data_IF_417576719146
#
_entry.id   IF_417576719146
#
_cell.length_a   1.000
_cell.length_b   1.000
_cell.length_c   1.000
_cell.angle_alpha   90.00
_cell.angle_beta   90.00
_cell.angle_gamma   90.00
#
_symmetry.space_group_name_H-M   'P 1'
#
loop_
_entity.id
_entity.type
_entity.pdbx_description
1 polymer ?
#
# COMPACT_ATOMS: atom_id res chain seq x y z
N UNK A 1 30.33 -24.19 -5.24
CA UNK A 1 30.70 -22.36 -5.69
C UNK A 1 30.59 -21.28 -5.00
N UNK A 2 31.40 -20.66 -3.95
CA UNK A 2 31.19 -19.81 -2.98
C UNK A 2 31.22 -18.35 -3.61
N UNK A 3 29.93 -17.81 -3.44
CA UNK A 3 29.90 -16.97 -3.70
C UNK A 3 30.65 -15.49 -2.50
N UNK A 4 31.93 -15.23 -2.84
CA UNK A 4 32.20 -14.26 -2.17
C UNK A 4 31.25 -12.96 -1.41
N UNK A 5 30.46 -13.23 -0.69
CA UNK A 5 29.94 -12.28 -0.05
C UNK A 5 31.31 -10.83 0.29
N UNK A 6 31.33 -10.14 -0.14
CA UNK A 6 32.15 -8.86 0.37
C UNK A 6 31.77 -8.62 1.60
N UNK A 7 32.43 -8.43 2.87
CA UNK A 7 32.43 -8.08 3.59
C UNK A 7 31.31 -6.75 4.31
N UNK A 8 30.11 -6.86 4.90
CA UNK A 8 29.30 -5.90 5.53
C UNK A 8 30.07 -5.29 6.38
N UNK A 9 29.99 -4.16 7.08
CA UNK A 9 30.67 -3.25 8.07
C UNK A 9 29.67 -3.53 9.14
N UNK A 10 29.83 -3.72 10.14
CA UNK A 10 28.95 -3.85 11.53
C UNK A 10 29.49 -2.86 12.32
N UNK A 11 29.02 -2.10 13.46
CA UNK A 11 29.11 -1.41 14.37
C UNK A 11 28.08 -1.48 15.52
N UNK A 12 28.86 -2.37 16.32
CA UNK A 12 28.25 -2.34 18.09
C UNK A 12 27.40 -1.10 18.24
N UNK A 13 26.36 -0.72 19.03
CA UNK A 13 26.39 0.99 20.03
C UNK A 13 27.31 0.67 20.94
N UNK A 14 28.45 1.57 21.19
CA UNK A 14 29.59 2.10 22.16
C UNK A 14 30.80 0.68 21.65
N UNK A 15 30.89 0.58 20.40
CA UNK A 15 31.89 -0.80 20.05
C UNK A 15 32.79 -0.39 18.60
N UNK A 16 33.52 -0.82 18.41
CA UNK A 16 34.00 -0.74 17.42
C UNK A 16 33.56 -1.39 16.09
N UNK A 17 34.10 -1.47 14.66
CA UNK A 17 33.80 -1.76 13.79
C UNK A 17 34.03 -3.55 13.23
N UNK A 18 33.14 -3.86 12.68
CA UNK A 18 33.36 -5.72 13.12
C UNK A 18 32.94 -5.67 11.62
N UNK A 19 33.17 -7.10 10.72
CA UNK A 19 32.54 -7.45 9.86
C UNK A 19 31.40 -8.95 10.32
N UNK A 20 30.94 -8.43 11.44
CA UNK A 20 30.04 -10.20 12.37
C UNK A 20 29.16 -9.42 12.71
N UNK A 21 28.15 -9.83 12.60
CA UNK A 21 26.95 -9.60 13.88
C UNK A 21 26.72 -11.02 14.64
N UNK A 22 27.59 -12.02 14.12
CA UNK A 22 26.79 -13.37 15.04
C UNK A 22 27.48 -13.34 16.33
N UNK A 23 26.26 -13.80 17.01
CA UNK A 23 25.69 -13.76 18.71
C UNK A 23 26.12 -12.65 19.26
N UNK A 24 26.16 -11.88 18.35
CA UNK A 24 25.42 -9.95 18.92
C UNK A 24 24.46 -10.36 19.56
N UNK A 25 23.66 -9.16 20.91
CA UNK A 25 22.59 -9.11 20.92
C UNK A 25 22.50 -7.00 21.94
N UNK A 26 21.86 -6.19 21.14
CA UNK A 26 21.90 -5.22 21.60
C UNK A 26 21.62 -4.05 20.43
N UNK A 27 21.84 -3.16 20.18
CA UNK A 27 21.99 -2.18 18.93
C UNK A 27 23.33 -2.04 18.27
N UNK A 28 23.01 -2.25 17.16
CA UNK A 28 24.17 -1.43 15.99
C UNK A 28 23.91 -1.20 14.69
N UNK A 29 24.46 -0.92 14.11
CA UNK A 29 24.46 0.06 12.57
C UNK A 29 25.53 -1.31 11.74
N UNK A 30 24.42 -1.71 10.74
CA UNK A 30 25.23 -2.69 9.90
C UNK A 30 25.46 -1.62 8.15
N UNK A 31 26.47 -1.93 7.10
CA UNK A 31 26.31 -1.11 5.88
C UNK A 31 26.89 -2.41 5.47
N UNK A 32 25.95 -3.13 4.78
CA UNK A 32 25.79 -4.02 3.96
C UNK A 32 26.64 -3.69 1.99
N UNK A 33 27.29 -4.33 1.19
CA UNK A 33 27.85 -4.29 0.33
C UNK A 33 27.44 -3.98 -1.16
N UNK A 34 25.86 -3.91 -0.90
CA UNK A 34 25.11 -3.27 -1.93
C UNK A 34 24.57 -1.25 -1.89
N UNK A 35 25.31 -1.31 -0.16
CA UNK A 35 25.19 0.05 0.09
C UNK A 35 23.80 0.59 1.38
N UNK A 36 23.00 -0.66 1.56
CA UNK A 36 21.85 -0.38 1.90
C UNK A 36 22.48 -0.63 3.62
N UNK A 37 21.70 0.18 4.48
CA UNK A 37 21.91 0.56 5.98
C UNK A 37 20.73 -0.24 6.56
N UNK A 38 21.70 -1.19 7.61
CA UNK A 38 20.26 -1.05 9.04
C UNK A 38 21.03 -0.01 10.31
N UNK A 39 20.53 0.01 11.14
CA UNK A 39 20.60 0.98 12.65
C UNK A 39 19.13 0.40 13.27
N UNK A 40 19.50 -0.51 13.58
CA UNK A 40 18.69 -1.10 15.58
C UNK A 40 18.96 -2.00 15.86
N UNK A 41 18.00 -3.01 16.41
CA UNK A 41 18.13 -4.04 17.32
C UNK A 41 18.43 -5.45 16.66
N UNK A 42 19.38 -6.03 17.55
CA UNK A 42 19.86 -7.67 17.11
C UNK A 42 19.64 -8.11 17.96
N UNK A 43 19.21 -9.66 17.83
CA UNK A 43 19.11 -10.78 18.56
C UNK A 43 19.71 -11.85 18.25
N UNK A 44 20.80 -12.48 18.72
CA UNK A 44 22.09 -13.50 18.22
C UNK A 44 22.60 -13.84 16.71
N UNK A 45 22.77 -12.10 16.49
CA UNK A 45 22.99 -11.53 14.85
C UNK A 45 22.05 -11.00 14.06
N UNK A 46 20.50 -11.50 14.37
CA UNK A 46 19.49 -11.15 13.68
C UNK A 46 18.71 -9.99 13.94
N UNK A 47 18.35 -9.19 12.77
CA UNK A 47 17.41 -8.19 13.23
C UNK A 47 16.65 -8.49 13.81
N UNK A 48 15.56 -7.86 14.97
CA UNK A 48 14.61 -8.33 15.62
C UNK A 48 14.71 -7.08 16.69
N UNK A 49 13.40 -6.80 16.86
CA UNK A 49 12.74 -5.36 17.28
C UNK A 49 12.65 -4.47 16.23
N UNK A 50 13.17 -3.16 16.96
CA UNK A 50 12.97 -1.58 16.58
C UNK A 50 14.18 -1.52 15.99
N UNK A 51 14.09 -0.97 14.03
CA UNK A 51 15.39 -0.59 13.52
C UNK A 51 14.69 0.06 12.26
N UNK A 52 15.56 1.10 11.77
CA UNK A 52 15.93 1.43 10.32
C UNK A 52 16.94 0.90 9.45
N UNK A 53 15.50 0.65 8.04
CA UNK A 53 16.81 0.01 6.94
C UNK A 53 16.70 1.10 5.84
N UNK A 54 17.84 1.58 5.21
CA UNK A 54 18.27 2.23 4.21
C UNK A 54 18.21 1.70 2.91
N UNK A 55 17.23 1.46 1.94
CA UNK A 55 17.78 0.76 0.61
C UNK A 55 18.64 1.52 -0.25
N UNK A 56 19.40 1.10 -0.93
CA UNK A 56 20.24 2.11 -1.75
C UNK A 56 20.58 1.42 -2.97
N UNK A 57 20.20 1.92 -4.20
CA UNK A 57 20.40 3.29 -4.73
C UNK A 57 19.20 3.67 -4.81
N UNK A 58 17.98 3.21 -4.33
CA UNK A 58 16.66 3.37 -4.36
C UNK A 58 16.49 4.62 -3.27
N UNK A 59 16.97 4.14 -2.31
CA UNK A 59 16.84 5.67 -1.41
C UNK A 59 14.94 5.60 -0.33
N UNK A 60 14.84 4.30 -0.67
CA UNK A 60 13.59 4.17 0.51
C UNK A 60 13.80 4.03 1.66
N UNK A 61 12.86 4.03 2.91
CA UNK A 61 13.33 4.10 4.39
C UNK A 61 12.39 3.68 4.73
N UNK A 62 12.94 2.17 5.48
CA UNK A 62 11.96 1.71 6.05
C UNK A 62 12.06 2.62 7.78
N UNK A 63 11.10 2.39 8.48
CA UNK A 63 11.19 2.44 10.01
C UNK A 63 10.40 1.94 10.35
N UNK A 64 10.71 0.54 11.67
CA UNK A 64 9.67 -0.22 12.45
C UNK A 64 10.10 -1.41 13.14
N UNK A 65 9.25 -2.45 13.37
CA UNK A 65 9.86 -3.55 13.69
C UNK A 65 10.24 -4.77 13.19
N UNK A 66 10.93 -5.68 13.48
CA UNK A 66 11.55 -6.90 12.89
C UNK A 66 11.43 -7.80 13.72
N UNK A 67 11.32 -8.98 12.68
CA UNK A 67 11.50 -10.32 13.38
C UNK A 67 12.57 -11.13 12.02
N UNK A 68 12.84 -11.59 12.67
CA UNK A 68 13.89 -12.72 12.22
C UNK A 68 14.49 -12.02 10.53
N UNK A 69 15.01 -11.14 10.61
CA UNK A 69 15.06 -10.10 9.77
C UNK A 69 14.23 -9.28 8.45
N UNK A 70 13.39 -9.82 8.53
CA UNK A 70 11.84 -9.37 7.87
C UNK A 70 11.28 -8.31 8.64
N UNK A 71 10.77 -7.51 7.72
CA UNK A 71 9.85 -6.31 8.41
C UNK A 71 8.45 -7.11 9.21
N UNK A 72 7.95 -6.53 10.53
CA UNK A 72 7.17 -6.81 10.96
C UNK A 72 6.09 -6.04 11.49
N UNK A 73 5.10 -6.18 12.56
CA UNK A 73 4.96 -5.12 13.53
C UNK A 73 4.35 -4.10 12.73
N UNK A 74 4.71 -2.80 13.28
CA UNK A 74 3.99 -2.02 13.22
C UNK A 74 5.54 -1.23 12.59
N UNK A 75 5.24 -0.35 11.41
CA UNK A 75 6.16 0.24 10.68
C UNK A 75 5.84 1.22 9.45
N UNK A 76 6.74 1.73 8.99
CA UNK A 76 6.90 2.87 7.68
C UNK A 76 7.84 2.64 7.07
N UNK A 77 7.07 2.91 6.06
CA UNK A 77 8.09 3.02 4.83
C UNK A 77 7.78 4.33 3.86
N UNK A 78 8.56 4.47 3.93
CA UNK A 78 8.69 6.03 2.83
C UNK A 78 9.07 5.53 1.57
N UNK A 79 9.12 5.60 0.22
CA UNK A 79 9.32 4.95 -1.03
C UNK A 79 9.84 6.91 -1.53
N UNK A 80 11.30 6.68 -1.91
CA UNK A 80 11.86 7.73 -2.18
C UNK A 80 11.38 8.42 -4.29
N UNK A 81 11.74 9.39 -4.06
CA UNK A 81 11.96 10.34 -5.39
C UNK A 81 10.02 10.28 -5.52
N UNK A 82 9.75 10.68 -4.05
CA UNK A 82 8.20 10.81 -4.27
C UNK A 82 6.92 9.76 -4.40
N UNK A 83 7.62 8.81 -4.51
CA UNK A 83 6.85 7.71 -4.78
C UNK A 83 5.59 7.15 -3.85
N UNK A 84 5.65 7.70 -2.62
CA UNK A 84 4.70 7.30 -1.76
C UNK A 84 4.92 7.27 -0.17
N UNK A 85 3.78 6.99 0.40
CA UNK A 85 4.50 5.87 2.06
C UNK A 85 3.45 4.90 2.23
N UNK A 86 4.14 4.29 3.01
CA UNK A 86 2.57 3.40 3.52
C UNK A 86 3.21 3.53 5.22
N UNK A 87 2.74 3.45 6.05
CA UNK A 87 2.32 2.96 7.29
C UNK A 87 0.91 2.16 8.21
N UNK A 88 1.83 1.11 8.67
CA UNK A 88 0.85 0.20 8.82
C UNK A 88 1.83 -1.59 9.62
N UNK A 89 0.69 -2.25 8.99
CA UNK A 89 1.25 -3.22 10.04
C UNK A 89 1.62 -4.21 8.54
N UNK A 90 2.86 -4.93 9.33
CA UNK A 90 3.61 -5.58 8.65
C UNK A 90 3.56 -7.07 8.92
N UNK A 91 4.28 -7.94 8.03
CA UNK A 91 3.70 -9.34 8.31
C UNK A 91 4.92 -10.02 7.08
N UNK A 92 6.04 -11.12 7.69
CA UNK A 92 7.15 -11.35 6.60
C UNK A 92 7.48 -10.88 5.75
N UNK A 93 7.68 -9.44 5.86
CA UNK A 93 8.81 -8.55 5.25
C UNK A 93 7.25 -8.05 4.20
N UNK A 94 6.07 -7.89 4.03
CA UNK A 94 4.69 -7.28 3.57
C UNK A 94 4.08 -6.79 4.02
N UNK A 95 3.54 -5.61 3.43
CA UNK A 95 2.31 -4.89 4.07
C UNK A 95 1.10 -6.02 4.36
N UNK A 96 0.95 -5.96 5.09
CA UNK A 96 -0.44 -6.77 5.96
C UNK A 96 -1.20 -5.99 7.04
N UNK A 97 -2.78 -6.59 7.36
CA UNK A 97 -3.44 -5.79 8.77
C UNK A 97 -3.83 -4.97 8.04
N UNK A 98 -3.88 -3.60 9.00
CA UNK A 98 -4.69 -2.40 8.68
C UNK A 98 -3.58 -1.37 8.41
N UNK A 99 -3.55 -0.62 7.34
CA UNK A 99 -2.82 0.27 7.07
C UNK A 99 -2.77 1.36 6.15
N UNK A 100 -1.99 2.71 6.42
CA UNK A 100 -2.23 3.41 5.89
C UNK A 100 -1.36 3.83 4.27
N UNK A 101 -1.65 4.14 2.93
CA UNK A 101 -1.02 4.46 2.16
C UNK A 101 -1.41 5.54 1.39
N UNK A 102 -0.18 6.61 1.48
CA UNK A 102 -0.22 7.97 0.71
C UNK A 102 0.39 7.42 -1.11
N UNK A 103 0.03 7.77 -1.84
CA UNK A 103 0.09 7.70 -2.90
C UNK A 103 0.92 9.13 -3.59
N UNK A 104 2.27 8.70 -4.47
CA UNK A 104 2.76 9.95 -4.85
C UNK A 104 1.90 11.58 -5.84
N UNK A 105 0.56 11.06 -5.83
CA UNK A 105 -0.34 11.88 -6.81
C UNK A 105 -0.96 12.36 -5.38
N UNK A 106 -0.85 11.66 -3.93
CA UNK A 106 -1.49 12.28 -2.82
C UNK A 106 -2.57 11.61 -2.18
N UNK A 107 -2.92 11.12 -3.71
CA UNK A 107 -4.37 10.14 -2.90
C UNK A 107 -3.73 9.08 -2.04
N UNK A 108 -5.02 9.01 -1.44
CA UNK A 108 -5.03 8.21 -0.28
C UNK A 108 -5.42 7.07 0.58
N UNK A 109 -5.30 6.03 0.71
CA UNK A 109 -5.76 4.44 0.96
C UNK A 109 -6.06 4.00 2.58
N UNK A 110 -6.95 3.94 2.92
CA UNK A 110 -6.95 3.54 4.26
C UNK A 110 -7.56 2.10 4.68
N UNK A 111 -6.81 1.23 4.92
CA UNK A 111 -7.89 0.15 5.18
C UNK A 111 -6.57 -1.58 5.41
N UNK A 112 -7.40 -2.76 5.29
CA UNK A 112 -7.27 -3.61 5.16
C UNK A 112 -5.81 -4.35 4.10
N UNK A 113 -4.90 -4.37 4.55
CA UNK A 113 -3.88 -4.96 3.34
C UNK A 113 -3.62 -6.93 3.72
N UNK A 114 -3.51 -7.43 2.99
CA UNK A 114 -3.47 -8.81 2.97
C UNK A 114 -2.01 -9.10 1.64
N UNK A 115 -1.03 -9.92 2.09
CA UNK A 115 0.58 -9.95 1.34
C UNK A 115 1.02 -8.87 0.42
N UNK A 116 0.80 -7.38 1.03
CA UNK A 116 1.33 -6.30 -0.29
C UNK A 116 -0.33 -5.81 -0.60
N UNK A 117 -1.02 -6.57 -0.70
CA UNK A 117 -2.34 -5.72 -1.77
C UNK A 117 -3.30 -5.32 -0.33
N UNK A 118 -4.07 -4.63 -1.29
CA UNK A 118 -5.65 -3.61 -0.33
C UNK A 118 -6.48 -5.03 -0.74
N UNK A 119 -6.61 -5.18 0.21
CA UNK A 119 -8.27 -6.16 0.91
C UNK A 119 -9.21 -6.01 1.63
N UNK A 120 -10.18 -6.88 2.40
CA UNK A 120 -11.07 -6.45 3.42
C UNK A 120 -11.61 -5.00 2.89
N UNK A 121 -11.95 -4.86 4.33
CA UNK A 121 -12.42 -3.35 3.88
C UNK A 121 -11.11 -2.19 4.48
N UNK A 122 -11.69 -1.13 3.02
CA UNK A 122 -10.95 -0.10 3.25
C UNK A 122 -11.48 1.12 2.43
N UNK A 123 -10.94 2.18 2.38
CA UNK A 123 -11.22 3.43 1.90
C UNK A 123 -10.05 4.10 1.15
N UNK A 124 -10.40 4.82 -0.13
CA UNK A 124 -9.28 5.31 -1.34
C UNK A 124 -10.06 7.02 -1.44
N UNK A 125 -9.30 7.54 -1.30
CA UNK A 125 -9.35 8.77 -1.29
C UNK A 125 -8.62 9.64 -2.47
N UNK A 126 -9.40 10.14 -3.17
CA UNK A 126 -8.49 10.64 -4.71
C UNK A 126 -8.50 12.35 -4.34
N UNK A 127 -6.93 12.46 -4.31
CA UNK A 127 -6.34 13.76 -3.66
C UNK A 127 -7.01 15.17 -4.74
N UNK A 128 -7.33 15.32 -5.97
CA UNK A 128 -7.53 16.25 -6.85
C UNK A 128 -9.15 16.18 -7.10
N UNK A 129 -9.72 15.29 -6.67
CA UNK A 129 -11.38 15.75 -6.44
C UNK A 129 -12.14 15.82 -5.65
N UNK A 130 -11.29 15.05 -4.19
CA UNK A 130 -11.75 14.59 -2.93
C UNK A 130 -13.21 13.82 -3.04
N UNK A 131 -13.44 12.70 -4.10
CA UNK A 131 -14.10 11.88 -4.27
C UNK A 131 -13.35 10.72 -2.88
N UNK A 132 -14.32 9.46 -2.92
CA UNK A 132 -14.50 9.05 -2.02
C UNK A 132 -14.47 7.17 -2.57
N UNK A 133 -13.88 6.35 -2.50
CA UNK A 133 -14.33 4.55 -2.29
C UNK A 133 -14.08 4.29 -1.45
N UNK A 134 -15.24 3.83 -0.97
CA UNK A 134 -15.37 3.22 0.74
C UNK A 134 -16.24 1.53 0.38
N UNK A 135 -15.27 0.83 0.58
CA UNK A 135 -16.30 -1.05 0.49
C UNK A 135 -15.07 -1.98 1.12
N UNK A 136 -15.57 -2.60 0.06
CA UNK A 136 -14.87 -4.18 0.36
C UNK A 136 -13.60 -4.38 -1.03
N UNK A 137 -12.48 -4.65 -0.88
CA UNK A 137 -11.11 -4.44 -1.66
C UNK A 137 -10.62 -6.26 -1.58
N UNK A 138 -10.86 -6.91 -3.09
CA UNK A 138 -10.14 -8.13 -3.23
C UNK A 138 -8.53 -7.68 -4.33
N UNK A 139 -7.32 -8.41 -3.85
CA UNK A 139 -6.39 -8.32 -4.67
C UNK A 139 -6.21 -6.34 -5.63
N UNK A 140 -6.30 -5.84 -4.39
CA UNK A 140 -6.08 -4.93 -5.18
C UNK A 140 -7.24 -3.36 -5.98
N UNK A 141 -8.22 -4.19 -6.24
CA UNK A 141 -9.59 -3.55 -6.70
C UNK A 141 -10.71 -3.65 -5.42
N UNK A 142 -11.47 -2.76 -5.75
CA UNK A 142 -13.01 -2.53 -5.12
C UNK A 142 -14.16 -3.59 -5.47
N UNK A 143 -14.35 -4.50 -5.16
CA UNK A 143 -15.35 -5.15 -5.34
C UNK A 143 -17.30 -5.05 -5.36
N UNK A 144 -17.38 -4.24 -4.08
CA UNK A 144 -18.56 -3.21 -4.10
C UNK A 144 -18.65 -2.37 -2.86
N UNK A 145 -19.31 -1.69 -2.50
CA UNK A 145 -19.32 -0.40 -2.07
C UNK A 145 -19.57 1.23 -2.18
N UNK A 146 -19.57 2.44 -1.69
CA UNK A 146 -19.89 3.45 -1.72
C UNK A 146 -18.61 3.78 -2.70
N UNK A 147 -19.01 4.57 -3.69
CA UNK A 147 -18.38 6.01 -4.50
C UNK A 147 -19.11 7.33 -4.12
N UNK A 148 -18.80 7.98 -3.11
CA UNK A 148 -19.15 8.75 -2.61
C UNK A 148 -18.33 10.46 -2.92
N UNK A 149 -19.27 11.20 -3.27
CA UNK A 149 -18.87 12.63 -4.20
C UNK A 149 -19.10 13.43 -2.59
N UNK A 150 -18.02 14.45 -3.27
CA UNK A 150 -17.66 15.78 -2.21
C UNK A 150 -19.46 16.67 -2.03
N UNK A 151 -19.68 16.71 -2.86
CA UNK A 151 -21.37 17.19 -2.25
C UNK A 151 -22.41 16.41 -2.13
N UNK A 152 -22.14 15.18 -1.42
CA UNK A 152 -22.62 14.41 -0.27
C UNK A 152 -24.11 12.98 -0.85
N UNK A 153 -23.61 12.96 -2.46
CA UNK A 153 -24.23 11.80 -3.37
C UNK A 153 -23.46 11.06 -3.19
N UNK A 154 -23.73 10.01 -3.03
CA UNK A 154 -23.73 8.33 -3.10
C UNK A 154 -23.64 7.20 -3.74
N UNK A 155 -23.01 6.85 -4.67
CA UNK A 155 -23.69 5.68 -5.49
C UNK A 155 -23.24 4.58 -4.44
N UNK A 156 -24.01 3.32 -4.49
CA UNK A 156 -23.92 2.19 -3.92
C UNK A 156 -24.18 1.12 -4.63
N UNK A 157 -23.34 0.23 -4.75
CA UNK A 157 -23.56 -1.32 -5.23
C UNK A 157 -21.92 -1.96 -6.01
N UNK A 158 -21.86 -2.73 -6.66
CA UNK A 158 -20.65 -3.59 -7.27
C UNK A 158 -20.05 -2.50 -7.87
N UNK A 159 -18.59 -3.17 -7.56
CA UNK A 159 -17.53 -2.33 -8.71
C UNK A 159 -16.41 -3.46 -9.51
N UNK A 160 -16.21 -3.00 -10.63
CA UNK A 160 -15.41 -4.30 -11.32
C UNK A 160 -14.41 -3.35 -11.93
N UNK A 161 -12.94 -3.69 -12.51
CA UNK A 161 -12.06 -2.97 -12.48
C UNK A 161 -11.78 -1.62 -12.25
N UNK A 162 -11.93 -1.63 -10.95
CA UNK A 162 -12.02 -0.45 -9.98
C UNK A 162 -13.31 1.07 -10.55
N UNK A 163 -14.41 0.14 -11.30
CA UNK A 163 -15.28 1.12 -11.75
C UNK A 163 -16.59 0.53 -10.81
N UNK A 164 -17.57 1.56 -10.92
CA UNK A 164 -18.50 0.83 -10.96
C UNK A 164 -19.41 -0.06 -11.85
N UNK A 165 -20.18 -0.97 -11.13
CA UNK A 165 -20.44 -2.34 -12.46
C UNK A 165 -22.32 -2.94 -11.77
N UNK A 166 -23.36 -3.08 -13.04
CA UNK A 166 -24.36 -4.02 -12.25
C UNK A 166 -25.22 -3.01 -11.62
N UNK A 167 -26.17 -3.45 -10.53
CA UNK A 167 -27.29 -2.88 -9.47
C UNK A 167 -26.82 -2.31 -8.51
N UNK A 168 -27.40 -1.12 -8.59
CA UNK A 168 -26.93 0.10 -7.30
C UNK A 168 -27.95 1.04 -7.31
N UNK A 169 -27.42 1.86 -6.97
CA UNK A 169 -28.50 3.06 -6.03
C UNK A 169 -27.83 4.40 -5.92
N UNK A 170 -28.03 5.67 -6.39
CA UNK A 170 -27.81 6.61 -6.16
C UNK A 170 -28.25 7.46 -4.58
N UNK A 171 -27.91 7.98 -3.88
CA UNK A 171 -28.53 8.49 -2.72
C UNK A 171 -28.04 9.91 -2.85
N UNK A 172 -28.97 10.84 -3.17
CA UNK A 172 -28.38 12.37 -3.68
C UNK A 172 -28.23 13.34 -2.38
N UNK A 173 -27.59 14.81 -2.03
CA UNK A 173 -27.75 15.60 -1.04
C UNK A 173 -28.49 15.61 -0.52
N UNK A 174 -29.90 15.84 -1.66
CA UNK A 174 -31.41 16.30 -1.10
C UNK A 174 -32.14 14.59 -0.67
N UNK A 175 -31.67 13.40 -0.20
CA UNK A 175 -32.44 12.07 -0.16
C UNK A 175 -32.88 11.80 -1.32
N UNK A 176 -33.10 12.30 -1.77
CA UNK A 176 -33.49 11.51 -3.33
C UNK A 176 -32.87 10.47 -4.00
N UNK A 177 -33.69 9.20 -3.97
CA UNK A 177 -33.08 8.06 -4.46
C UNK A 177 -33.45 6.99 -6.05
N UNK A 178 -32.53 7.23 -6.46
CA UNK A 178 -32.17 6.57 -8.07
C UNK A 178 -31.64 5.16 -7.83
N UNK A 179 -32.39 4.13 -8.15
CA UNK A 179 -32.45 3.00 -8.54
C UNK A 179 -31.79 2.68 -9.70
N UNK A 180 -31.19 1.48 -10.47
CA UNK A 180 -30.41 1.43 -11.49
C UNK A 180 -29.24 0.27 -11.71
N UNK A 181 -28.72 0.32 -12.58
CA UNK A 181 -27.68 -0.23 -13.14
C UNK A 181 -26.74 0.34 -13.81
N UNK A 182 -25.02 -0.09 -13.63
CA UNK A 182 -23.92 0.54 -14.42
C UNK A 182 -23.88 -0.85 -15.47
N UNK A 183 -23.38 -0.37 -16.77
CA UNK A 183 -22.65 -1.50 -17.77
C UNK A 183 -21.51 -0.75 -17.64
N UNK A 184 -20.70 -1.70 -18.15
CA UNK A 184 -19.35 -1.15 -18.67
C UNK A 184 -18.97 -1.90 -20.29
N UNK A 185 -18.60 -0.65 -21.16
CA UNK A 185 -17.97 -1.05 -22.15
C UNK A 185 -16.39 -1.12 -22.21
N UNK A 186 -15.54 -2.07 -22.56
CA UNK A 186 -14.08 -1.98 -23.17
C UNK A 186 -14.25 -0.81 -24.34
N UNK A 187 -13.53 -0.60 -24.13
CA UNK A 187 -13.21 0.29 -25.73
C UNK A 187 -11.86 0.33 -25.75
N UNK A 188 -11.63 0.39 -27.45
CA UNK A 188 -10.07 0.83 -27.74
C UNK A 188 -9.43 1.84 -27.33
N UNK A 189 -7.96 1.54 -27.39
CA UNK A 189 -7.39 2.54 -26.87
C UNK A 189 -6.89 3.56 -27.89
N UNK A 190 -7.13 4.60 -27.87
CA UNK A 190 -6.13 5.52 -28.82
C UNK A 190 -4.94 5.43 -29.04
N UNK A 191 -4.09 5.04 -28.23
CA UNK A 191 -3.02 4.57 -28.40
C UNK A 191 -2.91 2.87 -28.59
N UNK A 192 -2.50 2.29 -29.31
CA UNK A 192 -2.33 0.88 -29.67
C UNK A 192 -1.33 0.27 -28.57
N UNK A 193 -0.13 0.94 -28.05
CA UNK A 193 0.63 0.75 -27.32
C UNK A 193 0.07 0.55 -25.82
N UNK A 194 -0.91 1.20 -25.56
CA UNK A 194 -1.29 1.35 -24.48
C UNK A 194 -2.42 0.43 -23.76
N UNK A 195 -1.99 -0.43 -22.98
CA UNK A 195 -2.34 -1.25 -21.99
C UNK A 195 -3.53 -1.54 -21.32
N UNK A 196 -3.94 -0.22 -20.67
CA UNK A 196 -4.94 -0.12 -20.06
C UNK A 196 -6.32 0.13 -20.32
N UNK A 197 -6.92 -0.27 -19.10
CA UNK A 197 -8.10 -1.05 -19.92
C UNK A 197 -9.22 0.45 -19.91
N UNK A 198 -9.10 0.76 -20.88
CA UNK A 198 -10.52 1.85 -21.31
C UNK A 198 -12.08 1.65 -21.42
N UNK A 199 -12.55 1.81 -20.50
CA UNK A 199 -13.88 1.60 -19.87
C UNK A 199 -15.10 2.66 -19.96
N UNK A 200 -15.76 2.74 -20.83
CA UNK A 200 -16.88 3.48 -20.99
C UNK A 200 -17.99 2.88 -19.61
N UNK A 201 -18.84 3.80 -19.37
CA UNK A 201 -19.89 3.62 -18.29
C UNK A 201 -20.96 3.93 -18.77
N UNK A 202 -21.85 3.52 -18.59
CA UNK A 202 -23.16 4.01 -18.71
C UNK A 202 -24.40 3.49 -18.04
N UNK A 203 -25.13 4.42 -17.26
CA UNK A 203 -26.52 4.26 -16.21
C UNK A 203 -27.54 3.78 -16.77
N UNK A 204 -28.12 3.52 -16.59
CA UNK A 204 -29.95 2.91 -16.86
C UNK A 204 -30.44 3.08 -15.44
N UNK A 205 -31.49 4.34 -15.35
CA UNK A 205 -32.30 4.12 -14.27
C UNK A 205 -33.22 3.00 -14.41
N UNK A 206 -34.01 2.70 -13.39
CA UNK A 206 -35.14 1.65 -13.26
C UNK A 206 -36.07 2.02 -12.36
N UNK A 207 -35.82 3.13 -11.06
CA UNK A 207 -36.52 3.71 -10.14
C UNK A 207 -35.99 4.46 -9.79
N UNK A 208 -37.41 5.47 -9.03
CA UNK A 208 -36.80 7.03 -8.48
C UNK A 208 -37.81 7.06 -7.30
N UNK A 209 -37.14 7.77 -6.00
CA UNK A 209 -37.84 8.00 -4.85
C UNK A 209 -37.74 9.18 -4.22
#
# INVERSE_FOLDING_TARGET
MAEDQQPFSFTPEGGSATNSTKDYSGKGIATYPNGDTYEGQYVNGIREGKGKYTYNPSGDKYEGEFLQNLKHGIGRLIYANNKGEYYGQWEQGLRHGEGLYTYANKDVYSGQWSRGKKHGQGTYVFNDTAMRFRGTWNNNEIVDGEWIYPNGTVYRGPFQHNKPNGVGRFEFANKNQVEGYYTQTIVPNANPDDTTLNIQLEWVTTKHY
#
